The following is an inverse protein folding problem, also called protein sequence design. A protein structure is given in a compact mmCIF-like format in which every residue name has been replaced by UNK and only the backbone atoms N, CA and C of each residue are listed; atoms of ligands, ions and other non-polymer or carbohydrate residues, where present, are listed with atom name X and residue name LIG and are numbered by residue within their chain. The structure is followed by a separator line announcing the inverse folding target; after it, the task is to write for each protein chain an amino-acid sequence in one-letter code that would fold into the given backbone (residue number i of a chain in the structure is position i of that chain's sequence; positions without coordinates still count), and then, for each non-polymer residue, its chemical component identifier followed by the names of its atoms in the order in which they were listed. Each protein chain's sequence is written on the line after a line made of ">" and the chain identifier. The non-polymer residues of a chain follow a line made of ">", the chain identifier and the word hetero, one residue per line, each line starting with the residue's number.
data_IF_023777076173
#
_entry.id   IF_023777076173
#
_cell.length_a   1.000
_cell.length_b   1.000
_cell.length_c   1.000
_cell.angle_alpha   90.00
_cell.angle_beta   90.00
_cell.angle_gamma   90.00
#
_symmetry.space_group_name_H-M   'P 1'
#
loop_
_entity.id
_entity.type
_entity.pdbx_description
1 polymer ?
#
# COMPACT_ATOMS: atom_id res chain seq x y z
N UNK A 1 10.53 28.88 -11.25
CA UNK A 1 9.34 28.64 -10.34
C UNK A 1 8.88 27.65 -9.84
N UNK A 2 8.53 27.60 -8.35
CA UNK A 2 8.14 26.17 -7.62
C UNK A 2 7.51 25.55 -7.98
N UNK A 3 7.33 24.33 -7.37
CA UNK A 3 5.65 23.53 -7.75
C UNK A 3 4.83 23.91 -6.77
N UNK A 4 3.35 24.22 -7.11
CA UNK A 4 2.34 24.44 -5.94
C UNK A 4 1.41 23.31 -6.16
N UNK A 5 0.81 23.65 -4.61
CA UNK A 5 -0.37 22.67 -5.04
C UNK A 5 -1.87 23.46 -4.71
N UNK A 6 -2.85 23.91 -5.58
CA UNK A 6 -3.74 24.37 -4.94
C UNK A 6 -4.97 23.57 -4.86
N UNK A 7 -5.64 24.07 -3.60
CA UNK A 7 -7.03 23.32 -2.85
C UNK A 7 -7.96 24.50 -2.78
N UNK A 8 -9.01 23.66 -3.53
CA UNK A 8 -10.45 24.58 -4.01
C UNK A 8 -11.32 23.44 -2.94
N UNK A 9 -12.48 24.21 -2.26
CA UNK A 9 -13.10 23.57 -1.25
C UNK A 9 -14.36 24.77 -0.82
N UNK A 10 -14.45 25.60 -2.09
CA UNK A 10 -15.37 26.84 -2.00
C UNK A 10 -16.80 25.47 -2.12
N UNK A 11 -16.64 24.73 -3.22
CA UNK A 11 -18.44 23.80 -2.95
C UNK A 11 -18.23 22.82 -2.40
N UNK A 12 -19.29 22.75 -1.47
CA UNK A 12 -19.78 21.56 -0.33
C UNK A 12 -19.52 19.92 -1.15
N UNK A 13 -19.93 19.90 -1.96
CA UNK A 13 -20.59 18.79 -2.91
C UNK A 13 -19.10 18.13 -3.52
N UNK A 14 -17.84 19.35 -3.67
CA UNK A 14 -16.92 18.83 -3.94
C UNK A 14 -15.53 19.38 -3.75
N UNK A 15 -14.45 18.47 -3.03
CA UNK A 15 -13.34 19.27 -2.85
C UNK A 15 -12.39 19.17 -4.18
N UNK A 16 -11.40 20.19 -4.91
CA UNK A 16 -10.20 19.94 -5.46
C UNK A 16 -9.00 19.93 -5.37
N UNK A 17 -8.26 19.59 -6.07
CA UNK A 17 -6.64 19.50 -5.94
C UNK A 17 -5.34 19.58 -6.96
N UNK A 18 -5.16 20.59 -7.41
CA UNK A 18 -3.96 20.76 -8.05
C UNK A 18 -2.73 21.00 -8.59
N UNK A 19 -1.75 19.95 -8.36
CA UNK A 19 -0.61 20.45 -8.58
C UNK A 19 -0.28 21.19 -10.04
N UNK A 20 1.01 22.36 -9.66
CA UNK A 20 1.44 23.16 -10.50
C UNK A 20 2.45 22.92 -10.86
N UNK A 21 3.42 23.34 -12.02
CA UNK A 21 4.60 23.99 -12.12
C UNK A 21 4.47 25.28 -12.66
N UNK A 22 4.68 26.60 -12.23
CA UNK A 22 4.59 27.70 -12.40
C UNK A 22 2.79 27.60 -13.26
N UNK A 23 2.74 27.93 -14.57
CA UNK A 23 1.14 28.35 -15.11
C UNK A 23 0.85 26.63 -15.80
N UNK A 24 1.49 25.49 -15.70
CA UNK A 24 1.45 23.85 -16.31
C UNK A 24 0.57 23.05 -15.04
N UNK A 25 -0.24 22.81 -15.45
CA UNK A 25 -1.27 21.44 -14.16
C UNK A 25 -0.41 19.86 -14.65
N UNK A 26 0.17 19.89 -13.65
CA UNK A 26 0.80 18.19 -13.95
C UNK A 26 -0.11 17.37 -12.96
N UNK A 27 -0.99 17.69 -11.88
CA UNK A 27 -1.77 16.19 -11.57
C UNK A 27 -3.17 17.20 -10.85
N UNK A 28 -3.74 16.60 -10.89
CA UNK A 28 -5.18 16.68 -10.98
C UNK A 28 -6.13 15.99 -10.19
N UNK A 29 -6.80 16.48 -8.94
CA UNK A 29 -7.58 15.67 -8.20
C UNK A 29 -8.55 15.93 -7.72
N UNK A 30 -10.13 15.36 -7.72
CA UNK A 30 -11.08 15.84 -7.14
C UNK A 30 -11.94 14.52 -6.02
N UNK A 31 -12.48 15.29 -4.84
CA UNK A 31 -13.50 14.07 -4.22
C UNK A 31 -14.18 14.56 -4.04
N UNK A 32 -14.84 13.70 -4.50
CA UNK A 32 -17.04 14.16 -4.18
C UNK A 32 -17.48 13.97 -3.13
N UNK A 33 -18.46 14.61 -2.11
CA UNK A 33 -19.39 14.14 -0.98
C UNK A 33 -19.77 12.72 -0.89
N UNK A 34 -20.13 13.09 -2.21
CA UNK A 34 -21.15 11.21 -2.46
C UNK A 34 -20.66 10.04 -2.85
N UNK A 35 -19.39 10.00 -2.63
CA UNK A 35 -18.37 8.56 -3.18
C UNK A 35 -17.25 8.88 -2.53
N UNK A 36 -16.93 8.43 -1.27
CA UNK A 36 -15.75 8.34 -0.13
C UNK A 36 -14.91 7.27 -0.75
N UNK A 37 -13.93 7.24 -1.38
CA UNK A 37 -12.66 6.51 -1.51
C UNK A 37 -12.92 5.59 -0.54
N UNK A 38 -13.07 4.19 -0.36
CA UNK A 38 -12.69 3.51 1.05
C UNK A 38 -11.09 2.87 0.77
N UNK A 39 -10.69 2.35 -0.78
CA UNK A 39 -9.87 1.94 -0.86
C UNK A 39 -8.48 2.58 -0.69
N UNK A 40 -7.49 1.75 0.50
CA UNK A 40 -6.64 2.60 0.95
C UNK A 40 -6.50 2.85 2.57
N UNK A 41 -7.84 3.22 2.89
CA UNK A 41 -8.35 3.16 4.24
C UNK A 41 -7.74 2.49 5.42
N UNK A 42 -7.44 2.70 6.63
CA UNK A 42 -6.78 1.40 7.48
C UNK A 42 -8.11 1.65 8.81
N UNK A 43 -8.41 0.43 9.28
CA UNK A 43 -9.11 0.42 10.38
C UNK A 43 -8.70 -0.85 11.05
N UNK A 44 -9.21 0.06 12.52
CA UNK A 44 -8.95 -1.10 13.64
C UNK A 44 -10.40 -1.88 13.75
N UNK A 45 -10.09 -3.31 13.10
CA UNK A 45 -11.16 -3.96 12.88
C UNK A 45 -11.25 -4.99 14.09
N UNK A 46 -12.65 -6.07 13.81
CA UNK A 46 -12.54 -7.19 14.62
C UNK A 46 -13.05 -8.51 14.35
N UNK A 47 -12.36 -9.80 14.21
CA UNK A 47 -12.60 -10.97 13.47
C UNK A 47 -14.04 -11.08 14.50
N UNK A 48 -14.69 -11.52 13.19
CA UNK A 48 -16.10 -12.29 13.29
C UNK A 48 -16.61 -13.91 13.61
N UNK A 49 -15.64 -13.92 12.01
CA UNK A 49 -15.49 -15.76 11.95
C UNK A 49 -14.54 -16.11 11.65
N UNK A 50 -14.07 -17.28 11.75
CA UNK A 50 -12.80 -17.54 10.75
C UNK A 50 -13.44 -18.70 9.84
N UNK A 51 -13.12 -18.62 8.17
CA UNK A 51 -13.45 -19.58 7.36
C UNK A 51 -11.95 -20.90 7.36
N UNK A 52 -12.05 -22.08 7.79
CA UNK A 52 -11.12 -22.55 7.22
C UNK A 52 -10.58 -22.91 5.51
N UNK A 53 -11.95 -23.43 5.43
CA UNK A 53 -12.40 -24.17 3.78
C UNK A 53 -11.57 -22.36 3.01
N UNK A 54 -11.89 -21.26 2.99
CA UNK A 54 -11.59 -20.51 2.64
C UNK A 54 -9.94 -19.75 2.96
N UNK A 55 -9.19 -20.20 3.93
CA UNK A 55 -7.92 -20.10 4.34
C UNK A 55 -8.09 -18.51 4.96
N UNK A 56 -9.15 -17.99 5.55
CA UNK A 56 -9.67 -16.17 5.44
C UNK A 56 -10.40 -16.22 6.62
N UNK A 57 -10.26 -14.89 6.98
CA UNK A 57 -11.63 -14.70 8.11
C UNK A 57 -12.18 -13.45 7.70
N UNK A 58 -13.34 -13.14 8.23
CA UNK A 58 -14.72 -11.85 8.04
C UNK A 58 -13.99 -11.05 9.18
N UNK A 59 -13.96 -9.74 8.70
CA UNK A 59 -13.82 -8.96 9.88
C UNK A 59 -14.60 -7.68 9.63
N UNK A 60 -15.28 -7.61 10.84
CA UNK A 60 -15.82 -6.03 11.27
C UNK A 60 -15.38 -4.88 11.35
N UNK A 61 -15.45 -3.89 10.56
CA UNK A 61 -14.55 -2.75 10.15
C UNK A 61 -15.24 -1.14 10.20
N UNK A 62 -16.65 -1.66 10.59
CA UNK A 62 -17.66 -0.74 10.68
C UNK A 62 -18.43 -0.41 9.17
N UNK A 63 -18.17 -1.18 8.47
CA UNK A 63 -19.23 -1.25 7.12
C UNK A 63 -19.70 -1.89 6.87
N UNK A 64 -20.89 -1.49 6.22
CA UNK A 64 -22.37 -2.26 5.58
C UNK A 64 -22.51 -3.86 5.91
N UNK A 65 -21.11 -4.05 5.16
CA UNK A 65 -20.44 -5.69 4.83
C UNK A 65 -19.22 -6.02 5.71
N UNK A 66 -19.17 -7.11 6.38
CA UNK A 66 -17.66 -7.83 6.45
C UNK A 66 -16.80 -8.14 5.50
N UNK A 67 -15.76 -7.44 5.62
CA UNK A 67 -14.48 -7.50 4.68
C UNK A 67 -13.65 -8.96 5.25
N UNK A 68 -13.22 -9.02 3.94
CA UNK A 68 -12.71 -10.22 3.84
C UNK A 68 -11.41 -10.19 3.61
N UNK A 69 -10.39 -11.07 4.80
CA UNK A 69 -9.18 -11.09 4.94
C UNK A 69 -8.26 -12.36 5.02
N UNK A 70 -7.63 -12.72 3.81
CA UNK A 70 -7.22 -14.00 3.61
C UNK A 70 -6.12 -14.76 4.41
N UNK A 71 -5.62 -15.35 4.71
CA UNK A 71 -4.99 -16.24 5.61
C UNK A 71 -3.15 -15.41 5.00
N UNK A 72 -2.77 -15.35 3.83
CA UNK A 72 -1.78 -15.19 3.30
C UNK A 72 -1.61 -13.72 3.20
N UNK A 73 -2.70 -12.60 3.51
CA UNK A 73 -2.25 -11.09 4.42
C UNK A 73 -2.52 -10.54 5.53
N UNK A 74 -2.20 -11.67 6.11
CA UNK A 74 -1.90 -11.63 7.46
C UNK A 74 -0.65 -12.01 8.18
N UNK A 75 -0.12 -10.39 8.77
CA UNK A 75 1.13 -10.25 9.09
C UNK A 75 1.27 -10.88 10.42
N UNK A 76 2.48 -11.55 10.58
CA UNK A 76 2.91 -12.62 11.03
C UNK A 76 2.70 -12.53 12.85
N UNK A 77 2.99 -10.99 13.18
CA UNK A 77 2.96 -10.45 14.47
C UNK A 77 1.44 -10.74 14.90
N UNK A 78 0.34 -11.25 14.09
CA UNK A 78 -0.97 -11.39 14.61
C UNK A 78 -1.21 -13.03 14.79
N UNK A 79 -0.07 -13.72 14.46
CA UNK A 79 -0.48 -15.40 14.71
C UNK A 79 -0.35 -15.63 15.99
N UNK A 80 -0.93 -16.44 16.90
CA UNK A 80 -0.80 -16.86 18.11
C UNK A 80 0.20 -18.03 17.78
N UNK A 81 1.36 -17.60 17.68
CA UNK A 81 2.71 -18.76 18.35
C UNK A 81 3.37 -18.38 19.00
N UNK A 82 4.16 -19.24 19.83
CA UNK A 82 5.53 -18.74 20.52
C UNK A 82 5.99 -17.71 20.12
N UNK A 83 6.77 -17.09 20.67
CA UNK A 83 7.70 -15.59 20.25
C UNK A 83 9.53 -16.71 19.32
N UNK A 84 9.32 -17.51 20.07
CA UNK A 84 10.64 -18.05 18.83
C UNK A 84 10.04 -18.11 17.57
N UNK A 85 9.63 -19.07 17.56
CA UNK A 85 8.49 -19.23 16.23
C UNK A 85 8.25 -18.10 15.30
N UNK A 86 8.02 -16.78 15.80
CA UNK A 86 7.39 -15.30 14.92
C UNK A 86 8.49 -15.02 14.93
N UNK A 87 9.86 -14.85 15.30
CA UNK A 87 11.16 -14.23 15.10
C UNK A 87 11.77 -15.35 14.39
N UNK A 88 11.60 -16.21 14.23
CA UNK A 88 12.11 -16.79 12.80
C UNK A 88 11.53 -17.10 11.46
N UNK A 89 9.95 -16.32 11.61
CA UNK A 89 9.80 -16.21 10.79
C UNK A 89 9.66 -15.07 10.31
N UNK A 90 9.89 -13.83 10.88
CA UNK A 90 10.49 -12.12 10.61
C UNK A 90 11.92 -12.29 9.96
N UNK A 91 12.71 -12.94 10.69
CA UNK A 91 13.91 -12.89 10.26
C UNK A 91 14.06 -13.51 8.82
N UNK A 92 13.39 -14.55 8.28
CA UNK A 92 12.67 -15.35 7.49
C UNK A 92 12.25 -13.81 6.48
N UNK A 93 11.58 -13.49 6.50
CA UNK A 93 10.91 -12.72 5.55
C UNK A 93 11.76 -11.49 5.33
N UNK A 94 12.39 -10.87 6.34
CA UNK A 94 13.75 -9.57 6.28
C UNK A 94 14.51 -10.32 5.77
N UNK A 95 15.32 -11.50 5.62
CA UNK A 95 16.10 -11.96 4.47
C UNK A 95 15.97 -12.29 3.53
N UNK A 96 14.85 -12.52 3.01
CA UNK A 96 13.74 -12.86 1.72
C UNK A 96 14.03 -11.01 1.12
N UNK A 97 13.36 -10.00 1.42
CA UNK A 97 13.24 -8.82 1.28
C UNK A 97 15.22 -8.36 0.98
N UNK A 98 15.83 -8.37 1.90
CA UNK A 98 16.79 -8.05 1.59
C UNK A 98 17.83 -8.68 0.24
N UNK A 99 17.42 -9.73 0.01
CA UNK A 99 17.79 -10.34 -0.90
C UNK A 99 17.26 -10.01 -2.08
N UNK A 100 15.74 -9.80 -1.79
CA UNK A 100 15.15 -9.48 -3.55
C UNK A 100 15.61 -8.00 -3.80
N UNK A 101 15.67 -6.88 -2.74
CA UNK A 101 16.24 -5.83 -3.17
C UNK A 101 17.22 -5.83 -3.90
N UNK A 102 18.39 -6.49 -3.27
CA UNK A 102 20.11 -6.52 -3.70
C UNK A 102 19.59 -6.99 -5.16
N UNK A 103 19.08 -8.44 -5.44
CA UNK A 103 18.61 -8.56 -6.72
C UNK A 103 18.17 -7.75 -8.07
N UNK A 104 17.00 -6.70 -7.17
CA UNK A 104 16.10 -5.28 -7.82
C UNK A 104 17.91 -4.25 -8.32
N UNK A 105 18.55 -3.72 -7.13
CA UNK A 105 19.50 -3.05 -7.44
C UNK A 105 21.05 -3.74 -8.37
N UNK A 106 21.35 -4.53 -8.20
CA UNK A 106 21.77 -5.54 -9.46
C UNK A 106 21.46 -5.36 -10.44
N UNK A 107 20.41 -5.32 -10.89
CA UNK A 107 19.43 -5.74 -12.65
C UNK A 107 19.04 -4.07 -12.95
N UNK A 108 19.22 -3.24 -11.87
CA UNK A 108 19.47 -2.34 -12.59
C UNK A 108 20.51 -1.01 -12.76
N UNK A 109 21.67 -2.03 -12.11
CA UNK A 109 22.99 -1.16 -12.64
C UNK A 109 23.63 -1.42 -14.77
N UNK A 110 23.43 -0.30 -15.34
CA UNK A 110 23.71 -0.39 -16.84
C UNK A 110 24.59 -1.34 -17.13
N UNK A 111 24.72 -2.31 -18.14
CA UNK A 111 26.10 -2.59 -18.65
C UNK A 111 26.82 -1.44 -19.33
N UNK A 112 28.08 -2.23 -18.48
CA UNK A 112 29.40 -1.11 -19.33
C UNK A 112 29.70 -1.44 -20.91
N UNK A 113 28.68 -1.04 -22.08
CA UNK A 113 29.22 -1.48 -23.16
C UNK A 113 30.62 -0.70 -23.14
N UNK A 114 31.34 -2.02 -23.65
CA UNK A 114 32.73 -1.99 -23.80
C UNK A 114 32.67 -1.33 -25.22
N UNK A 115 33.04 0.47 -25.75
CA UNK A 115 32.98 0.79 -27.19
C UNK A 115 34.53 0.76 -27.54
N UNK A 116 35.03 -0.45 -27.96
CA UNK A 116 36.24 -0.82 -28.53
C UNK A 116 36.02 0.45 -29.79
N UNK A 117 37.28 1.19 -29.69
CA UNK A 117 37.85 2.30 -30.61
C UNK A 117 38.19 1.41 -31.77
N UNK A 118 37.56 2.02 -32.91
CA UNK A 118 38.58 1.13 -34.14
C UNK A 118 37.91 2.65 -35.41
#
# INVERSE_FOLDING_TARGET
>A
MGKKMLIDATHAEETRVVVVDGNKVEEFDFESENKRQLAGNIYLAKVTRVEPSLQAAFVDYGGNRHGFLAFSEIHPDYYQIPVADREALMEEERAYAEAQSRDEEEAAKPSKSSRSRS
#
